data_IF_288075416333
#
_entry.id   IF_288075416333
#
_cell.length_a   1.000
_cell.length_b   1.000
_cell.length_c   1.000
_cell.angle_alpha   90.00
_cell.angle_beta   90.00
_cell.angle_gamma   90.00
#
_symmetry.space_group_name_H-M   'P 1'
#
loop_
_entity.id
_entity.type
_entity.pdbx_description
1 polymer ?
#
# COMPACT_ATOMS: atom_id res chain seq x y z
N UNK A 1 -22.29 2.73 4.72
CA UNK A 1 -21.13 2.98 4.98
C UNK A 1 -19.86 2.42 5.63
N UNK A 2 -19.46 1.62 5.90
CA UNK A 2 -18.37 0.97 6.84
C UNK A 2 -17.58 1.52 7.11
N UNK A 3 -17.00 1.94 8.20
CA UNK A 3 -16.24 2.58 8.81
C UNK A 3 -14.88 2.35 8.29
N UNK A 4 -14.13 3.15 8.09
CA UNK A 4 -12.31 3.12 7.35
C UNK A 4 -11.89 2.48 8.81
N UNK A 5 -11.00 0.92 9.01
CA UNK A 5 -10.36 0.67 9.68
C UNK A 5 -9.68 1.54 10.41
N UNK A 6 -9.47 1.26 11.73
CA UNK A 6 -8.64 1.96 12.72
C UNK A 6 -7.71 1.45 13.55
N UNK A 7 -6.51 0.83 12.69
CA UNK A 7 -5.95 -0.13 13.78
C UNK A 7 -4.19 0.51 14.43
N UNK A 8 -3.86 -0.05 15.51
CA UNK A 8 -2.67 0.35 15.95
C UNK A 8 -1.28 0.85 14.67
N UNK A 9 -0.56 2.11 15.35
CA UNK A 9 0.35 1.92 14.13
C UNK A 9 1.83 1.52 14.62
N UNK A 10 1.30 -0.22 13.75
CA UNK A 10 2.55 -1.09 14.24
C UNK A 10 2.76 -2.34 13.16
N UNK A 11 3.33 -2.72 13.27
CA UNK A 11 4.01 -4.15 11.59
C UNK A 11 2.61 -5.19 11.79
N UNK A 12 2.60 -5.61 10.86
CA UNK A 12 1.16 -6.37 10.57
C UNK A 12 2.08 -7.71 9.18
N UNK A 13 1.65 -8.36 9.67
CA UNK A 13 2.20 -9.38 8.39
C UNK A 13 0.23 -9.24 7.38
N UNK A 14 1.00 -9.32 6.07
CA UNK A 14 -0.19 -9.03 5.33
C UNK A 14 -0.17 -9.38 3.98
N UNK A 15 -1.21 -10.13 3.18
CA UNK A 15 -1.32 -10.37 1.66
C UNK A 15 -2.21 -9.34 1.14
N UNK A 16 -1.94 -9.14 0.07
CA UNK A 16 -2.39 -8.65 -1.69
C UNK A 16 -3.66 -9.24 -1.23
N UNK A 17 -4.92 -7.83 -1.31
CA UNK A 17 -5.95 -8.53 -2.02
C UNK A 17 -6.74 -7.72 -3.20
N UNK A 18 -6.10 -6.98 -3.85
CA UNK A 18 -6.87 -6.32 -4.83
C UNK A 18 -5.32 -5.07 -5.09
N UNK A 19 -5.97 -5.04 -6.25
CA UNK A 19 -4.76 -4.19 -6.90
C UNK A 19 -5.39 -3.04 -7.83
N UNK A 20 -5.79 -2.11 -7.82
CA UNK A 20 -6.21 -1.36 -8.65
C UNK A 20 -5.86 0.16 -9.32
N UNK A 21 -6.41 0.57 -10.49
CA UNK A 21 -6.07 2.16 -10.77
C UNK A 21 -6.93 2.98 -10.21
N UNK A 22 -6.57 3.68 -9.12
CA UNK A 22 -7.72 4.32 -8.85
C UNK A 22 -8.35 5.24 -9.70
N UNK A 23 -9.42 5.38 -9.87
CA UNK A 23 -10.52 6.57 -10.79
C UNK A 23 -9.80 8.00 -10.37
N UNK A 24 -9.75 8.51 -11.61
CA UNK A 24 -8.80 9.85 -11.54
C UNK A 24 -9.44 10.92 -10.69
N UNK A 25 -8.84 11.64 -9.49
CA UNK A 25 -9.36 12.41 -8.60
C UNK A 25 -8.27 13.39 -8.19
N UNK A 26 -8.44 14.53 -8.88
CA UNK A 26 -7.84 15.84 -8.88
C UNK A 26 -6.81 15.27 -9.83
N UNK A 27 -7.17 15.23 -11.29
CA UNK A 27 -5.82 14.74 -12.20
C UNK A 27 -4.62 13.92 -11.75
N UNK A 28 -5.01 13.06 -10.44
CA UNK A 28 -3.86 11.99 -9.90
C UNK A 28 -4.81 10.63 -9.95
N UNK A 29 -3.90 9.80 -10.68
CA UNK A 29 -4.05 8.10 -10.79
C UNK A 29 -3.07 7.44 -9.96
N UNK A 30 -3.41 7.61 -8.64
CA UNK A 30 -2.78 6.76 -7.73
C UNK A 30 -3.11 4.98 -8.09
N UNK A 31 -1.95 4.65 -7.96
CA UNK A 31 -2.07 3.27 -7.75
C UNK A 31 -3.05 2.90 -6.33
N UNK A 32 -3.91 1.84 -5.75
CA UNK A 32 -4.04 1.20 -4.73
C UNK A 32 -3.65 -0.19 -4.67
N UNK A 33 -3.36 -0.88 -3.72
CA UNK A 33 -2.64 -1.97 -2.98
C UNK A 33 -3.63 -2.18 -1.82
N UNK A 34 -4.30 -2.76 -2.07
CA UNK A 34 -5.40 -3.37 -0.28
C UNK A 34 -4.83 -4.54 -0.02
N UNK A 35 -4.33 -4.38 1.20
CA UNK A 35 -3.09 -5.71 2.21
C UNK A 35 -4.58 -6.17 3.02
N UNK A 36 -4.35 -7.05 3.43
CA UNK A 36 -5.34 -8.26 4.53
C UNK A 36 -4.13 -8.50 5.38
N UNK A 37 -4.63 -7.90 6.79
CA UNK A 37 -3.34 -8.55 7.95
C UNK A 37 -4.11 -9.81 8.14
N UNK A 38 -2.83 -10.74 8.13
CA UNK A 38 -3.20 -12.19 8.39
C UNK A 38 -3.36 -12.56 9.63
N UNK A 39 -2.51 -11.75 10.72
CA UNK A 39 -2.49 -11.95 12.22
C UNK A 39 -2.88 -11.20 12.97
N UNK A 40 -2.78 -11.59 14.57
CA UNK A 40 -2.86 -10.88 15.49
C UNK A 40 -4.63 -10.33 15.69
N UNK A 41 -4.62 -9.20 16.62
CA UNK A 41 -5.96 -8.73 17.51
C UNK A 41 -6.73 -8.19 15.30
N UNK A 42 -6.40 -7.81 14.37
CA UNK A 42 -6.56 -6.76 13.55
C UNK A 42 -6.86 -8.19 11.84
N UNK A 43 -6.73 -9.13 12.26
CA UNK A 43 -6.53 -10.35 11.30
C UNK A 43 -8.11 -10.33 10.17
N UNK A 44 -7.66 -10.37 9.31
CA UNK A 44 -9.14 -10.05 8.55
C UNK A 44 -9.30 -8.39 7.62
N UNK A 45 -8.83 -7.51 8.67
CA UNK A 45 -8.80 -5.94 8.16
C UNK A 45 -7.70 -5.91 7.09
N UNK A 46 -8.68 -5.14 6.46
CA UNK A 46 -8.71 -4.60 4.76
C UNK A 46 -7.74 -3.36 5.12
N UNK A 47 -6.41 -3.18 4.78
CA UNK A 47 -5.63 -1.71 4.70
C UNK A 47 -5.12 -1.11 3.31
N UNK A 48 -5.71 0.23 2.87
CA UNK A 48 -5.38 0.64 1.29
C UNK A 48 -3.60 0.75 1.24
N UNK A 49 -3.09 0.82 0.60
CA UNK A 49 -1.47 1.25 0.03
C UNK A 49 -1.90 2.08 -1.10
N UNK A 50 -1.51 3.41 -1.21
CA UNK A 50 -1.44 4.22 -2.10
C UNK A 50 -0.30 4.83 -2.97
N UNK A 51 0.47 4.77 -4.01
CA UNK A 51 1.32 4.99 -5.20
C UNK A 51 0.72 6.00 -5.95
N UNK A 52 1.72 7.03 -5.93
CA UNK A 52 1.43 7.42 -7.66
C UNK A 52 2.43 6.62 -8.37
N UNK A 53 2.01 6.77 -9.52
CA UNK A 53 2.61 6.11 -10.58
C UNK A 53 2.03 6.14 -11.79
N UNK A 54 2.67 6.25 -12.88
CA UNK A 54 2.38 6.46 -14.35
C UNK A 54 1.86 5.38 -15.32
N UNK A 55 0.27 5.55 -15.14
CA UNK A 55 -0.06 4.17 -16.24
C UNK A 55 0.33 3.91 -17.23
N UNK A 56 0.62 3.24 -18.18
CA UNK A 56 0.73 2.81 -19.02
C UNK A 56 -0.93 2.21 -19.92
N UNK A 57 -1.70 1.42 -19.00
CA UNK A 57 -2.68 0.85 -19.44
C UNK A 57 -3.48 0.21 -17.60
N UNK A 58 -4.33 -0.33 -17.85
CA UNK A 58 -4.98 -0.90 -16.58
C UNK A 58 -4.17 -1.58 -15.34
N UNK A 59 -3.53 -1.96 -15.63
CA UNK A 59 -2.56 -3.41 -15.30
C UNK A 59 -1.03 -3.06 -15.09
N UNK A 60 -0.54 -2.08 -16.16
CA UNK A 60 0.79 -1.78 -16.18
C UNK A 60 1.42 -0.12 -15.74
N UNK A 61 2.23 -0.03 -15.34
CA UNK A 61 2.40 1.49 -14.96
C UNK A 61 4.31 1.42 -14.76
N UNK A 62 4.26 2.66 -14.58
CA UNK A 62 5.56 2.91 -14.22
C UNK A 62 5.99 3.71 -12.81
N UNK A 63 7.23 3.35 -12.34
CA UNK A 63 7.47 4.48 -10.76
C UNK A 63 8.62 4.65 -11.28
N UNK A 64 9.04 5.70 -10.76
CA UNK A 64 10.52 6.35 -10.42
C UNK A 64 11.46 5.58 -9.38
N UNK A 65 12.53 5.79 -9.66
CA UNK A 65 13.57 4.77 -8.78
C UNK A 65 13.56 5.35 -7.52
N UNK A 66 12.94 6.38 -6.93
CA UNK A 66 13.16 6.72 -5.60
C UNK A 66 11.89 6.91 -4.99
N UNK A 67 10.75 6.71 -5.93
CA UNK A 67 9.14 6.80 -5.26
C UNK A 67 8.53 5.49 -4.10
N UNK A 68 8.19 5.79 -3.62
CA UNK A 68 7.73 4.86 -2.75
C UNK A 68 7.50 2.97 -3.02
N UNK A 69 7.12 3.17 -4.21
CA UNK A 69 6.75 1.89 -4.55
C UNK A 69 7.82 1.36 -5.24
N UNK A 70 8.50 1.70 -5.80
CA UNK A 70 9.78 1.57 -5.89
C UNK A 70 10.50 0.77 -4.89
N UNK A 71 10.56 1.45 -3.81
CA UNK A 71 11.21 1.39 -2.63
C UNK A 71 10.89 0.03 -1.81
N UNK A 72 9.08 -0.13 -2.16
CA UNK A 72 8.59 -1.11 -1.55
C UNK A 72 8.86 -2.40 -2.18
N UNK A 73 8.57 -2.25 -3.27
CA UNK A 73 8.76 -3.50 -4.22
C UNK A 73 10.76 -4.01 -4.37
N UNK A 74 11.17 -3.23 -4.03
CA UNK A 74 12.90 -3.32 -3.78
C UNK A 74 13.02 -4.35 -2.41
N UNK A 75 12.51 -3.90 -1.73
CA UNK A 75 12.09 -4.34 0.08
C UNK A 75 11.77 -5.83 -0.12
N UNK A 76 10.84 -6.11 -0.58
CA UNK A 76 9.63 -7.14 -1.22
C UNK A 76 10.13 -8.50 -1.88
N UNK A 77 10.68 -7.70 -3.02
CA UNK A 77 11.09 -8.82 -3.81
C UNK A 77 11.95 -8.95 -4.79
N UNK A 78 13.00 -7.54 -4.24
CA UNK A 78 14.88 -7.90 -4.95
C UNK A 78 14.47 -6.51 -6.01
N UNK A 79 16.01 -6.88 -6.79
CA UNK A 79 16.44 -5.95 -7.89
C UNK A 79 15.63 -5.62 -9.42
N UNK A 80 16.10 -4.24 -9.34
CA UNK A 80 15.00 -4.08 -10.29
C UNK A 80 15.70 -3.47 -11.99
N UNK A 81 17.43 -4.06 -12.13
CA UNK A 81 17.93 -4.13 -12.72
C UNK A 81 17.60 -3.67 -14.50
N UNK A 82 17.10 -2.55 -14.94
CA UNK A 82 17.02 -2.51 -16.43
C UNK A 82 14.93 -2.84 -16.47
N UNK A 83 14.58 -2.53 -15.43
CA UNK A 83 12.83 -2.83 -14.95
C UNK A 83 12.34 -1.31 -15.20
N UNK A 84 12.02 -0.87 -16.24
CA UNK A 84 10.84 0.15 -16.26
C UNK A 84 9.93 0.21 -16.41
N UNK A 85 8.89 -0.47 -16.03
CA UNK A 85 7.95 -1.29 -16.10
C UNK A 85 7.14 -2.48 -15.09
N UNK A 86 6.00 -1.89 -14.00
CA UNK A 86 5.64 -3.21 -12.82
C UNK A 86 4.13 -3.35 -13.28
N UNK A 87 3.29 -4.35 -12.51
CA UNK A 87 2.33 -4.30 -12.86
C UNK A 87 1.56 -4.87 -11.39
N UNK A 88 0.30 -4.63 -11.81
CA UNK A 88 -0.82 -4.69 -10.14
C UNK A 88 -0.66 -6.28 -10.25
N UNK A 89 -0.05 -7.16 -10.64
CA UNK A 89 0.42 -8.68 -9.96
C UNK A 89 1.69 -8.72 -9.17
N UNK A 90 2.16 -6.98 -9.53
CA UNK A 90 3.75 -7.74 -8.92
C UNK A 90 3.79 -8.12 -7.39
N UNK A 91 2.86 -8.34 -6.36
CA UNK A 91 2.93 -8.69 -4.49
C UNK A 91 1.71 -9.63 -4.65
N UNK A 92 1.49 -10.14 -6.02
CA UNK A 92 0.12 -11.68 -5.55
C UNK A 92 0.76 -12.26 -5.19
N UNK A 93 -0.08 -12.94 -4.29
CA UNK A 93 0.66 -14.20 -3.59
C UNK A 93 1.65 -14.34 -2.42
N UNK A 94 2.30 -12.75 -2.45
CA UNK A 94 3.40 -12.42 -1.58
C UNK A 94 2.82 -12.32 0.06
N UNK A 95 3.66 -12.37 1.14
CA UNK A 95 3.19 -12.30 2.53
C UNK A 95 4.11 -10.83 2.51
N UNK A 96 4.21 -9.83 3.48
CA UNK A 96 5.09 -8.90 3.30
C UNK A 96 4.47 -8.38 4.62
N UNK A 97 5.23 -7.66 5.57
CA UNK A 97 5.12 -7.27 6.92
C UNK A 97 5.45 -5.31 6.54
N UNK A 98 3.90 -5.18 6.78
CA UNK A 98 3.51 -3.93 6.71
C UNK A 98 3.10 -2.98 7.61
N UNK A 99 4.46 -1.72 7.67
CA UNK A 99 4.26 -0.69 8.32
C UNK A 99 3.15 0.20 8.27
N UNK A 100 2.10 -0.05 9.17
CA UNK A 100 0.95 1.09 9.20
C UNK A 100 0.82 2.52 10.18
N UNK A 101 0.11 3.46 9.58
CA UNK A 101 -0.16 4.29 10.15
C UNK A 101 -1.43 5.19 10.15
N UNK A 102 -2.24 5.63 11.04
CA UNK A 102 -2.96 6.27 11.10
C UNK A 102 -3.37 7.97 10.10
N UNK A 103 -4.05 7.95 9.51
CA UNK A 103 -4.53 9.19 8.68
C UNK A 103 -5.00 9.91 9.59
N UNK A 104 -4.77 10.77 10.18
CA UNK A 104 -5.33 11.66 11.53
C UNK A 104 -5.45 13.29 10.90
N UNK A 105 -5.03 13.42 10.22
CA UNK A 105 -4.58 15.04 9.65
C UNK A 105 -4.73 14.86 7.88
N UNK A 106 -5.10 16.05 7.52
CA UNK A 106 -5.31 16.61 5.98
C UNK A 106 -3.64 17.05 5.35
N UNK A 107 -3.80 17.27 4.54
CA UNK A 107 -3.03 18.02 3.30
C UNK A 107 -2.51 19.61 4.17
N UNK A 108 -3.37 20.05 4.66
CA UNK A 108 -2.64 21.25 5.47
C UNK A 108 -2.22 20.89 6.57
N UNK A 109 -2.17 20.06 7.63
CA UNK A 109 -1.81 19.42 8.76
C UNK A 109 -2.82 19.60 9.65
N UNK A 110 -3.86 19.63 9.39
CA UNK A 110 -5.26 20.19 10.25
C UNK A 110 -5.71 18.85 10.45
N UNK A 111 -6.54 18.37 11.67
CA UNK A 111 -7.33 17.46 12.26
C UNK A 111 -8.53 16.58 11.44
N UNK A 112 -8.20 15.50 10.63
CA UNK A 112 -9.48 15.60 10.30
C UNK A 112 -10.55 14.78 11.22
N UNK A 113 -11.81 15.07 11.26
CA UNK A 113 -13.21 14.73 11.85
C UNK A 113 -12.67 13.08 11.83
N UNK A 114 -13.37 12.38 12.92
CA UNK A 114 -13.15 11.49 13.73
C UNK A 114 -13.56 9.63 12.79
N UNK A 115 -14.70 10.25 11.59
CA UNK A 115 -15.67 9.35 10.60
C UNK A 115 -14.42 9.21 9.13
N UNK A 116 -13.37 10.39 8.94
CA UNK A 116 -12.77 10.35 8.24
C UNK A 116 -11.36 10.00 8.28
N UNK A 117 -11.20 9.55 9.66
CA UNK A 117 -9.78 8.88 10.39
C UNK A 117 -9.65 7.52 9.96
N UNK A 118 -8.34 6.88 9.14
CA UNK A 118 -8.39 5.87 8.86
C UNK A 118 -6.71 5.39 8.74
N UNK A 119 -6.28 4.38 9.01
CA UNK A 119 -5.12 3.60 9.15
C UNK A 119 -4.96 2.86 7.28
N UNK A 120 -3.74 3.12 7.02
CA UNK A 120 -2.90 2.88 5.93
C UNK A 120 -1.93 2.09 5.54
N UNK A 121 -1.38 1.28 5.24
CA UNK A 121 -0.18 0.79 4.76
C UNK A 121 0.75 2.21 4.40
N UNK A 122 1.95 2.09 5.15
CA UNK A 122 2.96 3.27 4.85
C UNK A 122 3.83 3.12 3.86
N UNK A 123 4.26 1.57 4.30
CA UNK A 123 6.10 0.77 3.68
C UNK A 123 5.85 -0.99 3.89
N UNK A 124 6.02 -1.69 3.13
CA UNK A 124 6.49 -2.79 2.85
C UNK A 124 7.70 -2.96 3.14
N UNK A 125 8.20 -4.22 3.90
CA UNK A 125 9.11 -5.01 3.29
C UNK A 125 9.06 -6.15 3.51
N UNK A 126 9.73 -7.42 2.97
CA UNK A 126 10.05 -8.73 2.66
C UNK A 126 9.75 -9.46 4.41
N UNK A 127 9.13 -10.24 4.39
CA UNK A 127 8.88 -11.43 5.65
C UNK A 127 10.45 -11.90 5.61
N UNK A 128 11.55 -11.31 6.32
CA UNK A 128 12.15 -12.55 6.91
C UNK A 128 12.40 -13.08 7.90
N UNK A 129 11.59 -14.21 7.35
CA UNK A 129 12.06 -15.54 8.57
C UNK A 129 12.97 -15.44 8.62
N UNK A 130 13.70 -15.54 10.40
CA UNK A 130 14.77 -15.88 10.87
C UNK A 130 14.66 -17.61 10.84
N UNK A 131 15.58 -17.83 10.31
CA UNK A 131 16.24 -19.65 10.61
C UNK A 131 16.60 -19.56 11.92
#
# INVERSE_FOLDING_TARGET
MTPLAKVEDVQYLVKLVRAVKCPTRYERTDLLLDFRILDGIHEGVVLPAYYQVTWFDERTFRAGPKSNYFRDYQACIGSVAGKSCFTTEDFEDRKCIATVTQVIKDADGEPLAPLNQYSRVRRLRERVDED
#
